data_IF_382196262601
#
_entry.id   IF_382196262601
#
_cell.length_a   1.000
_cell.length_b   1.000
_cell.length_c   1.000
_cell.angle_alpha   90.00
_cell.angle_beta   90.00
_cell.angle_gamma   90.00
#
_symmetry.space_group_name_H-M   'P 1'
#
loop_
_entity.id
_entity.type
_entity.pdbx_description
1 polymer ?
#
# COMPACT_ATOMS: atom_id res chain seq x y z
N UNK A 1 12.35 -6.71 3.78
CA UNK A 1 12.03 -6.41 5.11
C UNK A 1 11.07 -6.45 5.93
N UNK A 2 9.50 -5.88 5.27
CA UNK A 2 8.58 -5.61 6.51
C UNK A 2 7.67 -7.14 5.93
N UNK A 3 7.75 -7.83 4.92
CA UNK A 3 7.44 -9.34 4.82
C UNK A 3 7.93 -10.26 6.43
N UNK A 4 9.40 -10.50 6.50
CA UNK A 4 10.12 -10.94 7.62
C UNK A 4 9.31 -10.14 9.09
N UNK A 5 9.20 -8.27 9.12
CA UNK A 5 8.53 -8.17 9.76
C UNK A 5 7.21 -8.84 10.19
N UNK A 6 6.17 -8.97 9.39
CA UNK A 6 5.15 -9.37 9.49
C UNK A 6 4.77 -10.69 10.15
N UNK A 7 5.92 -11.46 9.64
CA UNK A 7 5.76 -13.13 9.63
C UNK A 7 6.37 -13.38 10.99
N UNK A 8 7.19 -12.41 11.70
CA UNK A 8 7.80 -12.68 12.88
C UNK A 8 6.92 -12.16 13.87
N UNK A 9 5.96 -10.94 13.45
CA UNK A 9 5.58 -10.54 14.95
C UNK A 9 4.11 -10.56 15.23
N UNK A 10 2.92 -11.18 13.44
CA UNK A 10 2.13 -11.95 13.27
C UNK A 10 1.69 -13.78 12.99
N UNK A 11 2.94 -14.43 13.10
CA UNK A 11 3.20 -15.69 12.48
C UNK A 11 2.00 -16.56 12.87
N UNK A 12 1.47 -16.79 14.23
CA UNK A 12 0.45 -17.07 14.51
C UNK A 12 -0.87 -16.82 13.75
N UNK A 13 -0.67 -16.01 12.42
CA UNK A 13 -2.19 -15.90 12.21
C UNK A 13 -2.12 -16.02 10.55
N UNK A 14 -1.01 -16.85 9.99
CA UNK A 14 -0.96 -17.45 9.10
C UNK A 14 -0.78 -19.27 8.99
N UNK A 15 -1.49 -19.72 8.44
CA UNK A 15 -1.51 -21.16 8.12
C UNK A 15 -0.42 -21.62 7.30
N UNK A 16 0.15 -22.46 6.96
CA UNK A 16 0.76 -22.64 5.53
C UNK A 16 -0.02 -22.67 4.31
N UNK A 17 0.72 -21.87 3.55
CA UNK A 17 0.13 -20.94 2.22
C UNK A 17 1.28 -20.03 1.65
N UNK A 18 0.97 -19.37 0.77
CA UNK A 18 1.35 -18.40 -0.34
C UNK A 18 0.60 -17.31 0.00
N UNK A 19 1.43 -15.74 0.52
CA UNK A 19 0.33 -14.57 1.04
C UNK A 19 1.32 -13.68 0.23
N UNK A 20 0.27 -13.01 -0.24
CA UNK A 20 1.18 -11.50 -0.83
C UNK A 20 0.51 -10.02 0.23
N UNK A 21 1.64 -9.66 0.36
CA UNK A 21 1.52 -8.12 1.29
C UNK A 21 0.35 -7.37 1.38
N UNK A 22 -0.31 -6.86 2.06
CA UNK A 22 -1.41 -5.76 1.86
C UNK A 22 -0.47 -4.85 0.57
N UNK A 23 -1.50 -4.33 -0.33
CA UNK A 23 -1.45 -2.82 -1.24
C UNK A 23 -0.91 -1.97 -0.39
N UNK A 24 -1.42 -1.92 0.78
CA UNK A 24 -1.15 -0.37 1.81
C UNK A 24 0.51 -0.14 1.82
N UNK A 25 1.18 -1.38 2.25
CA UNK A 25 2.77 -1.62 2.64
C UNK A 25 3.21 -0.99 1.15
N UNK A 26 3.13 -1.64 0.19
CA UNK A 26 3.01 -1.98 -0.76
C UNK A 26 3.67 -0.07 -1.64
N UNK A 27 2.49 0.56 -1.11
CA UNK A 27 1.91 2.33 -1.67
C UNK A 27 3.07 3.14 -0.74
N UNK A 28 3.54 2.26 0.96
CA UNK A 28 4.48 3.08 1.78
C UNK A 28 5.57 3.21 1.25
N UNK A 29 5.99 1.78 0.56
CA UNK A 29 7.35 1.30 -0.01
C UNK A 29 7.47 2.37 -1.09
N UNK A 30 6.85 2.18 -1.79
CA UNK A 30 6.75 3.36 -3.04
C UNK A 30 6.84 4.82 -2.57
N UNK A 31 6.29 5.46 -1.93
CA UNK A 31 5.70 6.56 -1.23
C UNK A 31 7.70 7.09 -0.34
N UNK A 32 8.13 5.80 -0.04
CA UNK A 32 9.78 6.26 0.61
C UNK A 32 11.05 6.68 -0.21
N UNK A 33 10.18 5.62 -1.41
CA UNK A 33 11.67 6.08 -2.39
C UNK A 33 11.35 7.05 -3.48
N UNK A 34 10.28 7.56 -3.37
CA UNK A 34 9.97 8.58 -4.53
C UNK A 34 10.29 9.83 -3.93
N UNK A 35 10.41 10.07 -2.47
CA UNK A 35 11.22 11.34 -2.09
C UNK A 35 12.55 11.58 -2.39
N UNK A 36 13.43 10.51 -2.42
CA UNK A 36 14.71 10.34 -2.85
C UNK A 36 15.18 10.52 -4.29
N UNK A 37 14.18 10.58 -4.86
CA UNK A 37 14.27 10.97 -6.84
C UNK A 37 13.66 11.99 -6.90
N UNK A 38 13.04 12.77 -6.06
CA UNK A 38 12.39 14.10 -6.24
C UNK A 38 11.50 13.96 -6.91
N UNK A 39 10.35 12.75 -6.69
CA UNK A 39 8.86 12.89 -7.19
C UNK A 39 8.12 13.74 -6.33
N UNK A 40 7.29 14.48 -7.02
CA UNK A 40 6.49 15.63 -5.99
C UNK A 40 4.81 14.56 -6.32
N UNK A 41 4.03 13.73 -5.61
CA UNK A 41 3.43 13.20 -5.55
C UNK A 41 2.29 14.48 -5.32
N UNK A 42 0.95 14.41 -5.95
CA UNK A 42 -0.17 15.03 -6.24
C UNK A 42 -1.02 14.72 -4.96
N UNK A 43 -1.57 15.26 -3.61
CA UNK A 43 -2.89 15.05 -2.90
C UNK A 43 -3.95 15.30 -3.09
N UNK A 44 -4.62 14.42 -3.45
CA UNK A 44 -5.77 14.05 -3.65
C UNK A 44 -7.09 14.76 -2.79
N UNK A 45 -7.67 15.65 -2.40
CA UNK A 45 -8.37 16.43 -2.24
C UNK A 45 -9.68 15.45 -1.55
N UNK A 46 -10.48 15.30 -0.41
CA UNK A 46 -11.58 15.42 -0.05
C UNK A 46 -12.70 14.78 -1.34
N UNK A 47 -13.26 15.91 -2.02
CA UNK A 47 -14.13 15.48 -3.11
C UNK A 47 -13.69 14.77 -4.35
N UNK A 48 -12.53 14.74 -4.63
CA UNK A 48 -11.82 13.95 -5.69
C UNK A 48 -11.66 12.62 -5.12
N UNK A 49 -11.08 12.02 -3.76
CA UNK A 49 -10.93 10.49 -3.67
C UNK A 49 -12.55 10.12 -3.33
N UNK A 50 -13.39 10.76 -3.15
CA UNK A 50 -14.80 9.83 -2.89
C UNK A 50 -14.97 10.14 -4.40
N UNK A 51 -14.88 10.83 -5.34
CA UNK A 51 -15.23 11.17 -6.19
C UNK A 51 -15.11 9.50 -7.28
N UNK A 52 -13.66 9.14 -6.86
CA UNK A 52 -13.27 8.17 -7.21
C UNK A 52 -13.24 7.01 -6.45
N UNK A 53 -14.07 6.76 -5.40
CA UNK A 53 -14.33 6.07 -4.69
C UNK A 53 -13.44 5.06 -3.62
N UNK A 54 -12.24 6.19 -3.28
CA UNK A 54 -10.58 6.08 -2.69
C UNK A 54 -10.59 6.43 -1.39
N UNK A 55 -9.79 6.19 -0.42
CA UNK A 55 -9.30 7.46 0.31
C UNK A 55 -8.47 8.23 -0.27
N UNK A 56 -8.40 9.58 0.91
CA UNK A 56 -6.90 10.71 0.59
C UNK A 56 -5.78 9.83 0.69
N UNK A 57 -5.94 8.77 1.34
CA UNK A 57 -4.45 8.45 2.19
C UNK A 57 -4.50 6.82 1.09
N UNK A 58 -5.15 6.42 0.47
CA UNK A 58 -5.16 5.11 -0.23
C UNK A 58 -6.13 3.99 0.42
N UNK A 59 -5.70 2.74 -0.22
CA UNK A 59 -5.05 2.22 -1.17
C UNK A 59 -5.98 3.06 -2.75
N UNK A 60 -4.91 3.36 -3.43
CA UNK A 60 -5.75 4.10 -4.75
C UNK A 60 -6.12 3.38 -6.03
N UNK A 61 -6.19 2.17 -5.70
CA UNK A 61 -6.37 1.03 -6.76
C UNK A 61 -6.95 -0.13 -6.21
N UNK A 62 -7.80 -1.18 -7.02
CA UNK A 62 -8.39 -2.34 -6.79
C UNK A 62 -7.10 -2.93 -6.60
N UNK A 63 -7.97 -4.62 -5.67
CA UNK A 63 -6.91 -5.32 -5.42
C UNK A 63 -6.72 -6.31 -7.05
N UNK A 64 -7.57 -6.19 -7.65
CA UNK A 64 -7.01 -6.96 -9.78
C UNK A 64 -6.49 -6.01 -10.15
N UNK A 65 -5.91 -5.16 -9.67
CA UNK A 65 -5.49 -3.58 -10.64
C UNK A 65 -3.73 -4.45 -10.81
N UNK A 66 -3.47 -4.31 -12.14
CA UNK A 66 -1.95 -4.98 -12.28
C UNK A 66 -0.84 -4.48 -12.27
N UNK A 67 -1.38 -2.85 -12.46
CA UNK A 67 -0.02 -1.92 -11.59
C UNK A 67 -0.62 -0.46 -11.70
#
# INVERSE_FOLDING_TARGET
VLAQIELWTKGGEYKPGVYILPKHLDEKVARLHLKKIGVKLTELRADQADYIGVTVAGPYKSDHYRY
#
